data_IF_758770312390
#
_entry.id   IF_758770312390
#
_cell.length_a   1.000
_cell.length_b   1.000
_cell.length_c   1.000
_cell.angle_alpha   90.00
_cell.angle_beta   90.00
_cell.angle_gamma   90.00
#
_symmetry.space_group_name_H-M   'P 1'
#
loop_
_entity.id
_entity.type
_entity.pdbx_description
1 polymer ?
#
# COMPACT_ATOMS: atom_id res chain seq x y z
N UNK A 1 -4.85 -0.16 -4.86
CA UNK A 1 -4.02 -0.21 -5.18
C UNK A 1 -3.13 -0.53 -4.12
N UNK A 2 -1.66 -1.02 -4.65
CA UNK A 2 -0.96 -1.41 -3.88
C UNK A 2 0.34 -0.49 -4.50
N UNK A 3 1.08 -0.06 -2.91
CA UNK A 3 2.02 0.77 -2.69
C UNK A 3 2.75 1.23 -1.66
N UNK A 4 3.60 1.66 -1.51
CA UNK A 4 4.49 1.95 -0.17
C UNK A 4 3.61 3.41 0.03
N UNK A 5 3.16 3.59 1.13
CA UNK A 5 2.04 4.65 1.35
C UNK A 5 3.70 6.04 1.68
N UNK A 6 4.58 5.44 2.36
CA UNK A 6 5.84 6.29 2.33
C UNK A 6 6.43 7.02 1.26
N UNK A 7 6.52 6.13 0.16
CA UNK A 7 7.01 6.68 -1.56
C UNK A 7 5.70 7.70 -2.06
N UNK A 8 4.72 7.21 -1.52
CA UNK A 8 3.30 7.93 -2.14
C UNK A 8 3.18 9.28 -1.03
N UNK A 9 3.03 9.14 -0.34
CA UNK A 9 3.74 10.28 0.46
C UNK A 9 4.24 12.08 0.46
N UNK A 10 5.07 11.04 -0.51
CA UNK A 10 6.51 12.83 -0.86
C UNK A 10 5.52 13.29 -1.74
N UNK A 11 4.58 12.89 -2.60
CA UNK A 11 3.36 14.13 -3.36
C UNK A 11 3.03 14.25 -2.21
N UNK A 12 2.51 15.93 -2.42
CA UNK A 12 1.27 16.52 -1.67
C UNK A 12 -0.26 16.11 -2.33
N UNK A 13 -0.62 15.81 -3.34
CA UNK A 13 -1.65 15.38 -3.56
C UNK A 13 -2.01 13.96 -3.37
N UNK A 14 -0.76 12.94 -3.82
CA UNK A 14 -0.62 11.50 -3.00
C UNK A 14 -0.52 11.14 -1.23
N UNK A 15 -0.33 12.32 -0.51
CA UNK A 15 -0.27 12.41 0.50
C UNK A 15 -1.85 12.14 1.35
N UNK A 16 -2.08 13.78 0.87
CA UNK A 16 -3.80 14.08 0.86
C UNK A 16 -4.98 12.41 0.58
N UNK A 17 -4.38 12.07 -0.63
CA UNK A 17 -5.23 10.82 -0.71
C UNK A 17 -5.26 9.47 0.26
N UNK A 18 -3.58 8.90 0.50
CA UNK A 18 -3.45 8.10 1.84
C UNK A 18 -4.02 8.70 3.01
N UNK A 19 -3.56 9.69 3.33
CA UNK A 19 -4.70 10.38 4.55
C UNK A 19 -6.07 10.31 4.65
N UNK A 20 -7.03 10.32 3.54
CA UNK A 20 -8.01 10.25 3.18
C UNK A 20 -8.77 8.83 3.31
N UNK A 21 -7.98 7.80 2.78
CA UNK A 21 -8.50 6.56 2.49
C UNK A 21 -8.04 6.28 4.01
N UNK A 22 -6.96 6.43 4.84
CA UNK A 22 -7.09 6.06 6.27
C UNK A 22 -8.01 6.57 7.07
N UNK A 23 -8.54 7.58 6.72
CA UNK A 23 -9.75 8.10 7.78
C UNK A 23 -10.85 7.54 7.67
N UNK A 24 -11.14 6.74 6.76
CA UNK A 24 -11.99 6.01 5.85
C UNK A 24 -11.98 4.52 6.74
N UNK A 25 -10.77 4.05 6.71
CA UNK A 25 -10.41 2.68 7.59
C UNK A 25 -10.07 2.22 5.85
N UNK A 26 -9.75 2.70 5.12
CA UNK A 26 -9.70 1.71 3.50
C UNK A 26 -8.36 1.23 3.18
N UNK A 27 -7.51 1.62 4.22
CA UNK A 27 -5.86 1.34 4.24
C UNK A 27 -5.82 -0.08 4.95
N UNK A 28 -5.12 -0.73 3.93
CA UNK A 28 -5.19 -2.15 4.72
C UNK A 28 -3.41 -2.57 4.36
N UNK A 29 -2.50 -2.82 5.81
CA UNK A 29 -0.87 -3.05 5.22
C UNK A 29 -0.79 -4.52 5.19
N UNK A 30 -0.23 -4.88 4.00
CA UNK A 30 0.15 -6.32 3.39
C UNK A 30 1.63 -6.47 4.17
N UNK A 31 1.48 -7.78 4.38
CA UNK A 31 2.82 -8.81 4.39
C UNK A 31 3.09 -9.25 2.91
N UNK A 32 4.19 -10.08 3.52
CA UNK A 32 4.63 -10.67 2.37
C UNK A 32 3.71 -11.83 1.93
N UNK A 33 3.12 -12.35 2.80
CA UNK A 33 2.14 -13.83 3.43
C UNK A 33 0.85 -13.25 2.28
N UNK A 34 0.56 -12.17 2.54
CA UNK A 34 -0.93 -11.75 1.77
C UNK A 34 -0.52 -11.44 0.96
N UNK A 35 0.50 -10.78 0.02
CA UNK A 35 0.79 -10.72 -1.00
C UNK A 35 1.21 -12.05 -2.09
N UNK A 36 1.83 -13.00 -1.13
CA UNK A 36 1.68 -14.67 -1.77
C UNK A 36 -0.09 -15.34 -1.65
N UNK A 37 -0.79 -14.79 -1.22
CA UNK A 37 -2.19 -15.23 -1.36
C UNK A 37 -2.74 -14.38 -2.09
N UNK A 38 -2.70 -13.13 -2.86
CA UNK A 38 -3.73 -12.36 -3.82
C UNK A 38 -2.53 -13.03 -4.90
N UNK A 39 -3.98 -13.79 -5.98
CA UNK A 39 -3.72 -14.07 -6.73
C UNK A 39 -2.58 -13.20 -7.92
N UNK A 40 -3.34 -11.75 -7.99
CA UNK A 40 -2.90 -10.77 -8.41
C UNK A 40 -1.71 -10.32 -8.56
N UNK A 41 -1.19 -10.50 -7.14
CA UNK A 41 -0.05 -9.75 -6.37
C UNK A 41 1.44 -10.91 -6.09
N UNK A 42 0.78 -12.29 -6.53
CA UNK A 42 2.07 -13.47 -6.43
C UNK A 42 2.77 -13.89 -7.19
N UNK A 43 3.05 -12.46 -7.44
CA UNK A 43 4.66 -12.16 -8.93
C UNK A 43 5.27 -10.97 -7.60
N UNK A 44 4.66 -10.36 -7.23
CA UNK A 44 4.98 -8.88 -6.81
C UNK A 44 6.20 -9.38 -5.38
N UNK A 45 6.82 -8.60 -4.72
CA UNK A 45 7.36 -8.52 -3.98
C UNK A 45 7.78 -7.67 -3.01
N UNK A 46 6.97 -7.51 -1.58
CA UNK A 46 7.33 -6.17 -1.01
C UNK A 46 8.75 -6.06 -0.70
N UNK A 47 8.95 -4.85 -0.95
CA UNK A 47 10.88 -4.58 -0.75
C UNK A 47 10.73 -4.41 0.85
N UNK A 48 10.94 -5.18 1.30
CA UNK A 48 11.26 -5.04 3.29
C UNK A 48 12.83 -4.69 3.09
N UNK A 49 12.48 -3.26 3.50
CA UNK A 49 13.96 -3.19 4.07
C UNK A 49 13.44 -2.14 5.46
#
# INVERSE_FOLDING_TARGET
MVGSAGTLSTIPLLRLLVEKVAEGGGQLDLTNKDVQSIPELRNSQLNVQ
#
